data_IF_366819439831
#
_entry.id   IF_366819439831
#
_cell.length_a   1.000
_cell.length_b   1.000
_cell.length_c   1.000
_cell.angle_alpha   90.00
_cell.angle_beta   90.00
_cell.angle_gamma   90.00
#
_symmetry.space_group_name_H-M   'P 1'
#
loop_
_entity.id
_entity.type
_entity.pdbx_description
1 polymer ?
#
# COMPACT_ATOMS: atom_id res chain seq x y z
N UNK A 1 14.59 4.86 64.68
CA UNK A 1 14.70 6.13 63.66
C UNK A 1 14.67 5.95 62.44
N UNK A 2 13.28 5.86 61.52
CA UNK A 2 13.83 5.76 59.91
C UNK A 2 14.22 5.25 58.94
N UNK A 3 14.20 3.63 58.88
CA UNK A 3 14.96 3.06 57.81
C UNK A 3 14.28 3.66 56.43
N UNK A 4 14.92 3.78 55.09
CA UNK A 4 14.60 3.97 54.34
C UNK A 4 14.32 2.85 53.17
N UNK A 5 12.45 3.10 52.48
CA UNK A 5 12.08 2.28 51.76
C UNK A 5 11.87 3.48 50.49
N UNK A 6 12.68 3.42 49.50
CA UNK A 6 12.11 4.12 48.27
C UNK A 6 12.15 3.02 47.34
N UNK A 7 10.51 3.02 47.22
CA UNK A 7 9.82 1.84 46.08
C UNK A 7 10.10 2.52 44.87
N UNK A 8 11.05 2.88 43.56
CA UNK A 8 10.80 3.38 42.67
C UNK A 8 9.67 2.88 41.84
N UNK A 9 8.36 3.19 41.61
CA UNK A 9 7.37 2.40 40.97
C UNK A 9 7.66 2.96 39.32
N UNK A 10 8.57 2.32 38.82
CA UNK A 10 8.75 2.67 36.87
C UNK A 10 7.38 2.30 36.27
N UNK A 11 6.42 3.77 36.29
CA UNK A 11 5.21 3.12 35.24
C UNK A 11 6.09 3.09 33.95
N UNK A 12 6.09 1.73 33.17
CA UNK A 12 6.43 1.79 31.81
C UNK A 12 5.02 1.72 31.07
N UNK A 13 4.67 2.85 30.98
CA UNK A 13 3.43 4.09 29.99
C UNK A 13 4.12 3.68 28.56
N UNK A 14 3.64 1.93 27.67
CA UNK A 14 3.05 2.02 26.56
C UNK A 14 2.74 3.34 25.59
N UNK A 15 3.11 4.00 25.08
CA UNK A 15 3.13 5.09 24.30
C UNK A 15 2.92 4.37 22.95
N UNK A 16 1.39 3.81 23.29
CA UNK A 16 0.09 3.76 21.63
C UNK A 16 1.17 4.60 20.59
N UNK A 17 1.41 4.83 19.92
CA UNK A 17 2.33 5.66 18.84
C UNK A 17 1.00 5.40 18.04
N UNK A 18 0.05 6.31 18.40
CA UNK A 18 -1.57 6.67 17.06
C UNK A 18 -0.53 7.14 15.92
N UNK A 19 -0.18 6.22 15.44
CA UNK A 19 0.22 6.61 13.74
C UNK A 19 -0.72 7.14 13.01
N UNK A 20 -0.93 8.87 13.24
CA UNK A 20 -1.44 9.92 12.28
C UNK A 20 -0.71 9.48 10.68
N UNK A 21 -1.67 8.44 9.75
CA UNK A 21 -1.30 8.07 8.78
C UNK A 21 -1.16 9.28 8.10
N UNK A 22 0.58 10.17 7.35
CA UNK A 22 0.84 10.50 7.21
C UNK A 22 -0.49 10.78 5.37
N UNK A 23 -0.71 11.56 4.64
CA UNK A 23 -1.31 11.65 3.58
C UNK A 23 -0.41 10.92 2.44
N UNK A 24 -0.97 9.64 1.70
CA UNK A 24 -0.67 9.16 0.39
C UNK A 24 -0.95 9.87 -0.57
N UNK A 25 0.59 10.23 -1.03
CA UNK A 25 -0.10 10.91 -2.76
C UNK A 25 1.17 10.52 -3.93
N UNK A 26 0.46 10.43 -5.19
CA UNK A 26 1.31 9.40 -5.98
C UNK A 26 1.44 10.48 -7.41
N UNK A 27 2.48 10.68 -7.91
CA UNK A 27 3.17 11.75 -8.71
C UNK A 27 3.41 10.55 -9.98
N UNK A 28 3.78 11.17 -10.99
CA UNK A 28 3.54 10.85 -12.02
C UNK A 28 5.15 11.24 -12.44
N UNK A 29 6.21 9.82 -12.84
CA UNK A 29 7.93 9.92 -12.53
C UNK A 29 8.14 9.81 -11.68
N UNK A 30 9.61 10.35 -11.41
CA UNK A 30 9.99 9.83 -10.21
C UNK A 30 10.50 10.88 -9.18
N UNK A 31 9.57 11.74 -9.05
CA UNK A 31 9.38 13.16 -7.88
C UNK A 31 7.88 13.53 -7.75
N UNK A 32 8.31 14.10 -6.45
CA UNK A 32 6.93 14.75 -5.94
C UNK A 32 6.37 16.14 -6.49
N UNK A 33 6.36 16.07 -7.85
CA UNK A 33 6.00 17.92 -8.66
C UNK A 33 4.47 17.42 -8.11
N UNK A 34 3.98 18.87 -7.58
CA UNK A 34 2.77 19.01 -7.42
C UNK A 34 1.77 19.07 -8.98
N UNK A 35 1.83 19.35 -10.12
CA UNK A 35 1.65 19.27 -11.32
C UNK A 35 1.43 18.22 -11.39
N UNK A 36 1.59 16.72 -11.02
CA UNK A 36 2.02 15.57 -11.47
C UNK A 36 1.21 14.57 -10.75
N UNK A 37 0.48 15.03 -9.66
CA UNK A 37 -0.16 14.17 -8.97
C UNK A 37 -1.39 13.51 -9.63
N UNK A 38 -0.77 12.37 -9.30
CA UNK A 38 -2.09 11.08 -10.54
C UNK A 38 -3.52 10.65 -9.40
N UNK A 39 -2.62 10.31 -8.14
CA UNK A 39 -3.62 10.06 -7.03
C UNK A 39 -3.57 10.59 -5.57
N UNK A 40 -4.25 10.24 -4.92
CA UNK A 40 -4.16 10.43 -3.31
C UNK A 40 -4.87 9.63 -2.45
N UNK A 41 -5.02 9.81 -1.13
CA UNK A 41 -5.57 8.60 -0.31
C UNK A 41 -6.19 10.00 0.87
N UNK A 42 -7.19 9.50 1.43
CA UNK A 42 -8.31 9.96 1.98
C UNK A 42 -9.01 9.05 2.85
N UNK A 43 -9.28 9.15 4.23
CA UNK A 43 -9.85 8.39 4.71
C UNK A 43 -10.20 7.12 4.01
N UNK A 44 -8.91 6.37 4.13
CA UNK A 44 -9.14 4.54 3.58
C UNK A 44 -9.55 4.97 2.08
N UNK A 45 -9.58 5.81 1.29
CA UNK A 45 -9.78 5.61 0.09
C UNK A 45 -8.87 6.45 -0.88
N UNK A 46 -9.14 5.77 -2.16
CA UNK A 46 -8.11 6.31 -3.09
C UNK A 46 -8.71 6.93 -4.45
N UNK A 47 -8.52 8.56 -4.65
CA UNK A 47 -9.04 9.31 -5.28
C UNK A 47 -7.98 9.47 -6.58
N UNK A 48 -8.60 9.66 -8.06
CA UNK A 48 -7.56 10.78 -8.99
C UNK A 48 -7.47 11.65 -8.84
N UNK A 49 -6.35 11.91 -9.13
CA UNK A 49 -5.72 13.53 -9.01
C UNK A 49 -5.86 14.00 -7.50
N UNK A 50 -6.77 15.19 -7.67
CA UNK A 50 -7.16 16.16 -6.56
C UNK A 50 -8.55 15.89 -6.40
N UNK A 51 -9.44 15.11 -6.56
CA UNK A 51 -10.54 15.18 -6.63
C UNK A 51 -11.20 14.55 -4.94
N UNK A 52 -11.90 15.04 -4.51
CA UNK A 52 -12.61 14.73 -2.66
C UNK A 52 -13.75 14.22 -3.27
N UNK A 53 -14.41 14.15 -3.93
CA UNK A 53 -15.66 13.92 -5.04
C UNK A 53 -15.81 12.26 -4.48
N UNK A 54 -16.80 11.61 -3.59
CA UNK A 54 -17.03 10.21 -3.22
C UNK A 54 -17.20 9.33 -4.59
N UNK A 55 -18.04 10.17 -5.34
CA UNK A 55 -18.82 9.17 -6.30
C UNK A 55 -16.90 8.60 -7.17
N UNK A 56 -15.85 10.00 -7.50
CA UNK A 56 -14.70 9.57 -7.83
C UNK A 56 -13.77 8.54 -7.38
N UNK A 57 -14.12 8.24 -6.20
CA UNK A 57 -13.22 7.17 -5.53
C UNK A 57 -13.35 5.46 -6.01
N UNK A 58 -11.60 5.22 -6.83
CA UNK A 58 -11.58 3.82 -7.32
C UNK A 58 -11.61 2.73 -6.29
N UNK A 59 -10.66 2.96 -5.41
CA UNK A 59 -10.51 2.02 -4.32
C UNK A 59 -11.00 2.18 -2.76
N UNK A 60 -11.05 1.44 -2.09
CA UNK A 60 -11.51 1.21 -0.97
C UNK A 60 -9.90 0.23 -0.10
N UNK A 61 -9.26 0.59 0.81
CA UNK A 61 -8.39 0.11 1.49
C UNK A 61 -8.42 0.09 2.92
N UNK A 62 -8.93 -1.19 3.58
CA UNK A 62 -8.99 -1.20 4.89
C UNK A 62 -8.35 -2.54 5.55
N UNK A 63 -7.24 -2.27 6.22
CA UNK A 63 -6.32 -3.37 6.65
C UNK A 63 -5.86 -3.74 5.20
N UNK A 64 -6.19 -5.19 5.06
CA UNK A 64 -5.93 -5.90 3.83
C UNK A 64 -7.23 -6.19 3.02
N UNK A 65 -7.67 -5.61 3.25
CA UNK A 65 -8.90 -5.63 1.98
C UNK A 65 -9.07 -4.64 0.93
N UNK A 66 -8.80 -4.99 -0.35
CA UNK A 66 -9.44 -4.06 -1.34
C UNK A 66 -10.45 -4.14 -2.05
N UNK A 67 -11.54 -3.28 -1.96
CA UNK A 67 -12.73 -2.81 -2.85
C UNK A 67 -13.18 -1.74 -3.53
N UNK A 68 -13.97 -1.96 -4.57
CA UNK A 68 -14.28 -1.03 -5.36
C UNK A 68 -14.82 -0.52 -5.06
N UNK A 69 -14.57 1.24 -4.98
CA UNK A 69 -15.27 2.57 -5.34
C UNK A 69 -15.58 2.64 -3.63
N UNK A 70 -16.53 3.68 -2.89
CA UNK A 70 -16.08 4.76 -1.82
C UNK A 70 -16.89 3.81 -0.70
N UNK A 71 -17.85 3.18 -0.79
CA UNK A 71 -18.87 2.06 0.14
C UNK A 71 -17.40 1.32 1.38
N UNK A 72 -16.36 0.89 1.15
CA UNK A 72 -15.75 0.03 1.48
C UNK A 72 -16.80 -1.25 2.19
N UNK A 73 -17.94 -1.73 1.21
CA UNK A 73 -18.09 -2.59 2.04
C UNK A 73 -17.75 -3.78 1.21
N UNK A 74 -17.86 -5.19 2.43
CA UNK A 74 -17.38 -6.94 1.80
C UNK A 74 -17.82 -7.28 0.86
N UNK A 75 -19.23 -6.73 0.10
CA UNK A 75 -19.81 -7.03 -1.65
C UNK A 75 -19.05 -6.39 -2.43
N UNK A 76 -17.91 -5.53 -2.51
CA UNK A 76 -17.25 -4.75 -3.42
C UNK A 76 -16.27 -5.45 -3.35
N UNK A 77 -15.35 -6.09 -2.58
CA UNK A 77 -14.54 -6.67 -1.89
C UNK A 77 -13.52 -7.62 -3.82
N UNK A 78 -12.83 -6.87 -3.97
CA UNK A 78 -11.93 -7.74 -5.25
C UNK A 78 -10.70 -8.47 -4.90
N UNK A 79 -9.87 -7.82 -3.72
CA UNK A 79 -8.23 -8.53 -3.24
C UNK A 79 -8.31 -8.48 -1.96
N UNK A 80 -7.86 -9.44 -1.16
CA UNK A 80 -7.04 -9.66 0.20
C UNK A 80 -5.68 -9.53 0.13
N UNK A 81 -5.16 -8.94 0.79
CA UNK A 81 -3.46 -9.41 1.00
C UNK A 81 -3.48 -9.95 2.66
N UNK A 82 -2.25 -11.10 1.84
CA UNK A 82 -2.16 -11.89 2.93
C UNK A 82 -0.68 -12.37 2.92
N UNK A 83 0.35 -12.56 3.62
CA UNK A 83 1.63 -13.27 4.18
C UNK A 83 2.37 -13.19 2.25
N UNK A 84 2.67 -11.79 1.94
CA UNK A 84 3.14 -11.44 0.90
C UNK A 84 2.61 -12.08 -0.49
N UNK A 85 1.10 -12.07 -0.31
CA UNK A 85 0.61 -12.66 -1.86
C UNK A 85 -0.65 -11.22 -1.60
N UNK A 86 -1.57 -11.29 -2.49
CA UNK A 86 -2.45 -10.59 -3.09
C UNK A 86 -3.60 -11.88 -3.87
N UNK A 87 -4.51 -12.48 -2.74
CA UNK A 87 -6.05 -13.17 -3.25
C UNK A 87 -6.88 -12.25 -4.12
N UNK A 88 -7.51 -12.67 -5.16
CA UNK A 88 -8.89 -12.59 -5.52
C UNK A 88 -10.10 -13.08 -4.50
N UNK A 89 -10.58 -11.84 -3.70
CA UNK A 89 -11.66 -12.17 -3.18
C UNK A 89 -11.17 -12.33 -1.55
N UNK A 90 -11.86 -13.22 -1.08
CA UNK A 90 -11.36 -13.26 0.95
C UNK A 90 -10.73 -14.81 0.86
N UNK A 91 -11.03 -15.54 -0.48
CA UNK A 91 -10.45 -17.16 -0.39
C UNK A 91 -9.26 -17.20 -0.94
N UNK A 92 -8.48 -18.06 0.50
CA UNK A 92 -6.98 -18.22 0.59
C UNK A 92 -6.45 -19.28 -0.32
N UNK A 93 -6.50 -19.83 -1.17
CA UNK A 93 -5.54 -20.70 -2.10
C UNK A 93 -5.14 -20.24 -2.99
N UNK A 94 -4.11 -21.73 -3.07
CA UNK A 94 -2.93 -21.05 -4.27
C UNK A 94 -2.90 -20.58 -5.43
N UNK A 95 -4.55 -21.21 -6.14
CA UNK A 95 -4.97 -20.61 -7.33
C UNK A 95 -5.52 -19.36 -7.74
N UNK A 96 -5.94 -18.69 -6.33
CA UNK A 96 -6.23 -17.46 -6.23
C UNK A 96 -5.25 -16.35 -6.01
N UNK A 97 -4.35 -16.50 -5.82
CA UNK A 97 -2.92 -16.26 -5.56
C UNK A 97 -2.84 -14.79 -7.36
N UNK A 98 -3.06 -13.75 -7.15
CA UNK A 98 -3.06 -12.89 -8.04
C UNK A 98 -1.61 -12.22 -8.60
N UNK A 99 -1.23 -11.86 -7.12
CA UNK A 99 0.21 -10.96 -7.55
C UNK A 99 0.93 -12.02 -6.13
N UNK A 100 2.60 -11.48 -5.95
CA UNK A 100 2.99 -11.92 -4.85
C UNK A 100 3.74 -10.41 -4.74
N UNK A 101 3.80 -10.25 -3.60
CA UNK A 101 5.10 -9.20 -2.96
C UNK A 101 6.49 -9.89 -2.44
N UNK A 102 7.53 -10.02 -3.32
CA UNK A 102 8.73 -10.45 -2.83
C UNK A 102 9.64 -9.46 -2.21
N UNK A 103 10.43 -10.02 -1.67
CA UNK A 103 12.02 -9.48 -1.28
C UNK A 103 11.88 -8.50 -2.52
N UNK A 104 12.52 -7.22 -1.51
CA UNK A 104 13.19 -6.27 -1.86
C UNK A 104 12.22 -5.21 -2.72
N UNK A 105 10.75 -5.45 -2.55
CA UNK A 105 9.79 -4.39 -3.26
C UNK A 105 9.41 -4.78 -4.60
N UNK A 106 10.11 -6.25 -5.34
CA UNK A 106 9.32 -6.92 -6.40
C UNK A 106 8.11 -7.25 -6.48
N UNK A 107 7.23 -7.12 -7.60
CA UNK A 107 5.75 -7.64 -7.67
C UNK A 107 5.79 -8.46 -9.03
N UNK A 108 5.35 -9.46 -8.58
CA UNK A 108 5.45 -10.92 -9.79
C UNK A 108 4.21 -11.12 -9.88
N UNK A 109 3.93 -11.22 -11.22
CA UNK A 109 2.49 -12.13 -11.04
C UNK A 109 2.14 -13.73 -10.64
N UNK A 110 1.30 -13.91 -10.12
CA UNK A 110 0.51 -14.85 -9.54
C UNK A 110 1.52 -15.71 -8.23
N UNK A 111 1.80 -16.61 -8.13
CA UNK A 111 2.51 -17.29 -6.78
C UNK A 111 3.83 -17.50 -7.18
N UNK A 112 4.77 -16.27 -7.99
CA UNK A 112 5.96 -16.14 -8.27
C UNK A 112 7.01 -16.04 -7.46
N UNK A 113 8.29 -16.80 -7.61
CA UNK A 113 9.27 -15.64 -7.57
C UNK A 113 10.69 -15.57 -8.17
N UNK A 114 10.34 -16.11 -9.69
CA UNK A 114 11.50 -16.15 -10.61
C UNK A 114 11.44 -14.90 -10.59
N UNK A 115 12.68 -14.10 -11.25
CA UNK A 115 13.03 -12.94 -12.09
C UNK A 115 12.56 -12.40 -13.13
N UNK A 116 12.25 -13.78 -13.78
CA UNK A 116 11.38 -13.34 -15.16
C UNK A 116 10.05 -12.59 -15.01
N UNK A 117 9.35 -12.83 -13.65
CA UNK A 117 8.34 -12.91 -13.46
C UNK A 117 7.88 -11.33 -13.02
N UNK A 118 9.14 -10.74 -12.81
CA UNK A 118 8.95 -9.56 -11.86
C UNK A 118 8.30 -8.55 -13.13
N UNK A 119 7.04 -7.70 -12.55
CA UNK A 119 6.55 -6.54 -12.95
C UNK A 119 7.00 -5.36 -12.66
N UNK A 120 6.81 -5.05 -11.60
CA UNK A 120 7.45 -3.90 -11.09
C UNK A 120 8.36 -4.14 -9.90
N UNK A 121 9.54 -2.92 -9.90
CA UNK A 121 10.08 -3.09 -8.56
C UNK A 121 9.51 -2.08 -8.14
N UNK A 122 9.59 -1.79 -6.60
CA UNK A 122 8.83 -0.76 -5.56
C UNK A 122 10.37 -0.36 -4.62
N UNK A 123 10.81 0.60 -4.98
CA UNK A 123 12.20 0.49 -3.95
C UNK A 123 11.98 2.85 -4.27
N UNK A 124 12.51 3.12 -2.72
CA UNK A 124 12.61 4.39 -2.37
C UNK A 124 11.40 4.92 -2.84
N UNK A 125 10.53 4.75 -2.27
CA UNK A 125 9.06 4.75 -3.10
C UNK A 125 8.74 5.26 -4.21
N UNK A 126 9.58 4.85 -5.51
CA UNK A 126 9.80 4.55 -6.75
C UNK A 126 9.19 3.69 -7.37
N UNK A 127 8.06 3.33 -8.13
CA UNK A 127 7.94 1.95 -9.08
C UNK A 127 8.40 2.16 -10.24
N UNK A 128 9.49 1.25 -10.38
CA UNK A 128 9.57 0.98 -11.65
C UNK A 128 9.47 -0.22 -12.36
N UNK A 129 8.95 -0.13 -13.60
CA UNK A 129 8.98 -0.89 -14.83
C UNK A 129 10.05 -2.01 -14.74
N UNK A 130 9.59 -3.59 -14.34
CA UNK A 130 10.29 -4.91 -14.22
C UNK A 130 11.04 -4.86 -13.21
N UNK A 131 12.13 -5.37 -13.12
CA UNK A 131 13.04 -6.57 -12.14
C UNK A 131 13.96 -5.19 -11.84
N UNK A 132 14.71 -4.17 -12.24
CA UNK A 132 15.75 -2.97 -11.98
C UNK A 132 15.35 -1.78 -11.42
N UNK A 133 16.11 -0.88 -11.12
CA UNK A 133 15.73 0.50 -10.50
C UNK A 133 16.35 1.35 -11.25
N UNK A 134 16.55 0.96 -12.70
CA UNK A 134 16.78 2.37 -13.91
C UNK A 134 16.20 3.63 -13.62
N UNK A 135 16.70 4.40 -13.55
CA UNK A 135 15.86 5.83 -13.56
C UNK A 135 15.14 5.67 -15.16
N UNK A 136 14.98 5.15 -15.94
CA UNK A 136 14.58 5.80 -17.14
C UNK A 136 13.26 4.72 -17.24
N UNK A 137 13.33 3.47 -16.24
CA UNK A 137 12.06 2.81 -15.83
C UNK A 137 10.95 3.38 -14.78
N UNK A 138 11.48 4.31 -13.94
CA UNK A 138 10.73 4.88 -13.10
C UNK A 138 9.41 5.63 -13.54
N UNK A 139 8.41 5.31 -13.34
CA UNK A 139 6.86 5.66 -13.36
C UNK A 139 5.97 6.23 -12.19
N UNK A 140 5.94 6.26 -11.30
CA UNK A 140 5.39 7.11 -10.20
C UNK A 140 6.45 6.92 -8.68
N UNK A 141 5.97 8.33 -8.21
CA UNK A 141 6.82 8.23 -6.46
C UNK A 141 5.63 8.33 -6.06
N UNK A 142 5.83 7.96 -5.05
CA UNK A 142 5.18 7.42 -3.59
C UNK A 142 5.28 8.37 -2.77
N UNK A 143 4.26 9.45 -2.13
CA UNK A 143 5.00 10.37 -1.17
C UNK A 143 3.90 9.66 0.13
N UNK A 144 4.57 9.40 1.58
CA UNK A 144 3.90 9.02 2.66
C UNK A 144 4.17 7.67 2.89
N UNK A 145 3.53 7.06 4.05
CA UNK A 145 3.98 5.76 4.40
C UNK A 145 3.04 5.01 4.05
N UNK A 146 2.94 3.98 3.39
CA UNK A 146 1.81 3.43 3.10
C UNK A 146 2.02 1.16 3.31
N UNK A 147 1.18 0.72 3.70
CA UNK A 147 0.83 -0.92 3.65
C UNK A 147 1.12 -1.80 2.20
N UNK A 148 1.44 -2.60 2.37
CA UNK A 148 1.33 -3.63 1.22
C UNK A 148 0.15 -3.76 0.76
N UNK A 149 -0.89 -3.69 1.40
CA UNK A 149 -2.55 -3.57 0.51
C UNK A 149 -2.59 -2.23 -0.10
N UNK A 150 -2.34 -1.11 0.77
CA UNK A 150 -2.18 0.29 0.16
C UNK A 150 -1.29 0.38 -1.68
N UNK A 151 -0.45 -0.23 -1.20
CA UNK A 151 0.28 -0.20 -2.57
C UNK A 151 0.03 -1.04 -3.85
N UNK A 152 -0.76 -2.33 -3.41
CA UNK A 152 -1.41 -2.98 -4.16
C UNK A 152 -3.04 -1.99 -4.75
N UNK A 153 -3.67 -1.70 -3.76
CA UNK A 153 -4.67 -0.54 -4.25
C UNK A 153 -3.95 0.29 -5.09
N UNK A 154 -2.65 1.24 -4.93
CA UNK A 154 -2.46 2.29 -5.95
C UNK A 154 -2.06 1.78 -7.25
N UNK A 155 -1.53 0.59 -7.16
CA UNK A 155 -0.91 -0.65 -8.50
C UNK A 155 -2.16 -0.45 -9.41
N UNK A 156 -3.59 -0.94 -8.51
CA UNK A 156 -5.09 -1.17 -9.72
C UNK A 156 -5.37 0.11 -10.03
N UNK A 157 -5.06 1.18 -9.20
CA UNK A 157 -6.04 2.54 -9.72
C UNK A 157 -5.14 3.11 -10.26
N UNK A 158 -4.03 2.85 -10.79
CA UNK A 158 -2.85 3.06 -12.00
C UNK A 158 -3.07 2.30 -12.82
N UNK A 159 -3.98 0.74 -13.61
CA UNK A 159 -4.35 0.16 -14.13
C UNK A 159 -2.73 -0.63 -14.31
N UNK A 160 -1.86 -0.99 -13.43
CA UNK A 160 -0.24 -1.49 -13.43
C UNK A 160 -0.84 -3.04 -13.54
N UNK A 161 -1.80 -3.13 -12.56
CA UNK A 161 -2.19 -4.96 -12.53
C UNK A 161 -3.63 -4.94 -12.89
N UNK A 162 -4.32 -6.25 -13.10
CA UNK A 162 -5.40 -5.86 -12.68
C UNK A 162 -6.24 -7.55 -12.01
#
# INVERSE_FOLDING_TARGET
MKRFLLILSLVFTLVFSNSSQGQIRVFAGNANYITDQVLHFTNNRIFPAYTFDFNAVLYTVIRDKIMVGGSGSEFDLIYTYRDGRLYTGNAMYSGQIAYTLGENGKIYKGDSNFELDVLYTVQNNVIYAGSGTFAGDAIYFIEGRYSPADLFGILLSLDLIS
#
